data_IF_475379868821
#
_entry.id   IF_475379868821
#
_cell.length_a   1.000
_cell.length_b   1.000
_cell.length_c   1.000
_cell.angle_alpha   90.00
_cell.angle_beta   90.00
_cell.angle_gamma   90.00
#
_symmetry.space_group_name_H-M   'P 1'
#
loop_
_entity.id
_entity.type
_entity.pdbx_description
1 polymer ?
#
# COMPACT_ATOMS: atom_id res chain seq x y z
N UNK A 1 23.30 21.35 -56.29
CA UNK A 1 25.07 21.02 -55.41
C UNK A 1 24.20 19.47 -53.94
N UNK A 2 23.95 18.34 -54.51
CA UNK A 2 23.71 17.52 -53.44
C UNK A 2 24.54 17.34 -52.94
N UNK A 3 23.84 16.87 -51.26
CA UNK A 3 24.78 16.61 -50.44
C UNK A 3 25.78 14.97 -50.91
N UNK A 4 26.54 14.70 -50.52
CA UNK A 4 27.10 13.25 -50.45
C UNK A 4 26.33 12.42 -49.56
N UNK A 5 25.95 11.23 -50.44
CA UNK A 5 25.05 10.39 -49.51
C UNK A 5 25.96 9.62 -47.74
N UNK A 6 27.38 10.01 -48.09
CA UNK A 6 27.98 9.70 -46.81
C UNK A 6 28.05 11.18 -45.51
N UNK A 7 27.69 12.09 -45.90
CA UNK A 7 27.62 13.38 -45.27
C UNK A 7 25.96 13.36 -44.68
N UNK A 8 24.92 13.00 -45.46
CA UNK A 8 23.68 12.68 -44.77
C UNK A 8 24.00 11.62 -43.52
N UNK A 9 24.40 10.52 -44.20
CA UNK A 9 24.74 9.70 -42.85
C UNK A 9 25.04 9.96 -41.97
N UNK A 10 26.23 10.82 -42.11
CA UNK A 10 26.87 11.20 -40.38
C UNK A 10 26.27 12.19 -39.83
N UNK A 11 25.44 12.64 -40.72
CA UNK A 11 24.60 13.84 -39.73
C UNK A 11 23.41 13.05 -39.23
N UNK A 12 22.87 12.54 -39.66
CA UNK A 12 21.69 11.07 -39.20
C UNK A 12 22.23 10.18 -37.78
N UNK A 13 23.44 10.13 -37.91
CA UNK A 13 24.19 9.21 -36.68
C UNK A 13 24.41 10.31 -35.62
N UNK A 14 24.57 11.47 -35.85
CA UNK A 14 24.98 12.40 -34.96
C UNK A 14 23.65 13.25 -34.18
N UNK A 15 22.47 12.91 -35.01
CA UNK A 15 21.43 13.05 -34.39
C UNK A 15 20.94 12.44 -33.16
N UNK A 16 21.25 11.28 -34.11
CA UNK A 16 20.48 9.53 -33.39
C UNK A 16 21.08 9.64 -31.97
N UNK A 17 22.90 9.77 -31.76
CA UNK A 17 23.55 9.87 -31.03
C UNK A 17 23.20 11.17 -29.78
N UNK A 18 22.93 12.01 -30.00
CA UNK A 18 22.30 13.11 -29.15
C UNK A 18 20.99 12.88 -28.47
N UNK A 19 19.88 12.25 -29.41
CA UNK A 19 19.05 11.76 -28.75
C UNK A 19 18.99 10.60 -27.61
N UNK A 20 20.13 9.81 -28.32
CA UNK A 20 20.72 8.71 -27.12
C UNK A 20 21.14 9.12 -26.01
N UNK A 21 21.85 10.05 -26.07
CA UNK A 21 22.51 10.89 -24.79
C UNK A 21 21.78 11.60 -23.79
N UNK A 22 20.55 12.24 -24.53
CA UNK A 22 19.49 13.19 -24.12
C UNK A 22 18.78 12.12 -23.22
N UNK A 23 17.96 11.19 -23.82
CA UNK A 23 17.68 9.91 -23.66
C UNK A 23 18.32 9.30 -21.99
N UNK A 24 19.50 9.33 -21.90
CA UNK A 24 20.02 8.83 -21.13
C UNK A 24 20.55 9.29 -19.72
N UNK A 25 20.34 10.70 -20.46
CA UNK A 25 20.23 11.91 -19.28
C UNK A 25 19.18 11.96 -18.59
N UNK A 26 18.43 12.06 -19.09
CA UNK A 26 16.96 11.68 -18.41
C UNK A 26 16.64 10.83 -17.57
N UNK A 27 16.97 9.63 -18.22
CA UNK A 27 16.52 8.25 -17.27
C UNK A 27 17.76 8.46 -16.46
N UNK A 28 18.86 8.76 -16.07
CA UNK A 28 19.89 8.88 -14.77
C UNK A 28 18.96 10.11 -13.99
N UNK A 29 18.89 11.21 -14.45
CA UNK A 29 18.22 12.17 -14.08
C UNK A 29 17.24 11.96 -12.92
N UNK A 30 16.25 11.40 -13.77
CA UNK A 30 14.87 10.98 -13.31
C UNK A 30 15.14 9.62 -11.77
N UNK A 31 15.69 8.70 -12.16
CA UNK A 31 16.51 7.65 -10.95
C UNK A 31 16.84 8.36 -10.10
N UNK A 32 18.11 9.59 -9.60
CA UNK A 32 18.21 10.18 -8.77
C UNK A 32 17.12 11.25 -8.10
N UNK A 33 16.46 12.01 -9.09
CA UNK A 33 15.57 12.76 -8.88
C UNK A 33 13.98 12.24 -8.37
N UNK A 34 13.97 10.91 -8.36
CA UNK A 34 12.48 10.22 -8.33
C UNK A 34 11.33 10.52 -7.01
N UNK A 35 12.87 10.93 -5.73
CA UNK A 35 12.11 11.06 -4.78
C UNK A 35 11.54 12.43 -4.30
N UNK A 36 11.91 13.46 -5.56
CA UNK A 36 11.42 14.61 -5.79
C UNK A 36 10.13 15.17 -6.51
N UNK A 37 9.87 13.81 -7.43
CA UNK A 37 8.65 14.02 -8.24
C UNK A 37 7.55 14.12 -7.73
N UNK A 38 7.50 13.01 -6.58
CA UNK A 38 6.26 12.74 -5.74
C UNK A 38 6.35 12.26 -4.50
N UNK A 39 5.39 12.53 -3.46
CA UNK A 39 5.57 12.61 -2.13
C UNK A 39 5.44 11.00 -1.73
N UNK A 40 4.57 10.42 -2.36
CA UNK A 40 4.43 8.76 -2.78
C UNK A 40 5.58 7.68 -3.05
N UNK A 41 6.53 8.80 -3.59
CA UNK A 41 8.09 7.81 -3.86
C UNK A 41 8.94 8.05 -2.64
N UNK A 42 8.91 9.03 -1.80
CA UNK A 42 9.73 9.01 -0.78
C UNK A 42 9.09 7.99 0.35
N UNK A 43 7.77 8.02 0.31
CA UNK A 43 6.90 7.04 0.99
C UNK A 43 7.36 5.09 0.65
N UNK A 44 7.64 5.17 -0.41
CA UNK A 44 8.03 4.12 -0.83
C UNK A 44 9.19 3.15 -0.83
N UNK A 45 10.18 4.48 -0.39
CA UNK A 45 11.87 4.05 0.04
C UNK A 45 11.99 3.74 1.54
N UNK A 46 10.84 4.28 2.49
CA UNK A 46 10.47 4.17 3.38
C UNK A 46 10.25 2.61 3.97
N UNK A 47 9.38 1.63 3.01
CA UNK A 47 9.71 0.67 3.43
C UNK A 47 10.69 -0.54 3.55
N UNK A 48 11.82 -0.27 3.23
CA UNK A 48 12.93 -0.81 3.43
C UNK A 48 13.64 -0.66 4.71
N UNK A 49 13.22 0.56 5.43
CA UNK A 49 13.66 1.21 6.53
C UNK A 49 12.61 0.65 7.39
N UNK A 50 11.56 0.50 7.36
CA UNK A 50 10.41 0.17 8.27
C UNK A 50 11.12 -1.61 8.93
N UNK A 51 11.37 -2.24 8.03
CA UNK A 51 11.85 -3.60 7.77
C UNK A 51 13.18 -3.71 8.56
N UNK A 52 14.01 -2.84 7.93
CA UNK A 52 15.07 -2.89 9.02
C UNK A 52 14.74 -2.32 10.71
N UNK A 53 13.85 -1.80 11.12
CA UNK A 53 13.33 -1.16 12.24
C UNK A 53 12.88 -2.27 12.70
N UNK A 54 11.86 -3.14 12.54
CA UNK A 54 11.18 -4.16 12.88
C UNK A 54 12.54 -5.38 13.09
N UNK A 55 13.90 -5.48 12.27
CA UNK A 55 14.71 -6.43 12.47
C UNK A 55 15.72 -5.89 13.64
N UNK A 56 16.29 -4.78 13.96
CA UNK A 56 16.88 -4.09 14.80
C UNK A 56 16.26 -4.72 16.21
N UNK A 57 14.84 -4.97 16.20
CA UNK A 57 14.05 -5.18 17.69
C UNK A 57 13.53 -6.58 17.35
N UNK A 58 14.16 -7.70 16.75
CA UNK A 58 14.18 -8.93 16.43
C UNK A 58 14.60 -9.75 17.47
N UNK A 59 15.26 -9.07 18.38
CA UNK A 59 16.62 -9.81 19.40
C UNK A 59 15.90 -9.90 20.87
N UNK A 60 14.84 -9.09 20.86
CA UNK A 60 13.94 -9.15 22.34
C UNK A 60 12.40 -9.87 22.12
N UNK A 61 12.37 -11.32 22.64
CA UNK A 61 11.15 -11.88 22.57
C UNK A 61 9.95 -11.31 23.18
N UNK A 62 10.51 -10.69 24.57
CA UNK A 62 9.31 -9.66 25.01
C UNK A 62 8.61 -8.93 24.45
N UNK A 63 9.06 -8.12 22.94
CA UNK A 63 8.85 -7.02 22.42
C UNK A 63 7.73 -7.40 21.10
N UNK A 64 7.08 -6.80 21.12
CA UNK A 64 5.86 -7.14 20.43
C UNK A 64 5.91 -6.37 19.09
N UNK A 65 6.24 -6.86 17.57
CA UNK A 65 6.51 -6.16 16.77
C UNK A 65 4.82 -6.18 15.51
N UNK A 66 4.39 -4.41 15.86
CA UNK A 66 3.26 -4.30 15.20
C UNK A 66 3.59 -3.37 13.68
N UNK A 67 2.77 -3.99 12.66
CA UNK A 67 3.02 -3.56 11.36
C UNK A 67 1.70 -2.95 11.24
N UNK A 68 1.05 -1.83 11.07
CA UNK A 68 0.16 -1.29 9.83
C UNK A 68 0.37 -1.06 8.76
N UNK A 69 -0.60 -1.57 8.27
CA UNK A 69 -0.41 -2.29 6.49
C UNK A 69 -1.94 -1.43 6.20
N UNK A 70 -1.36 -0.71 4.98
CA UNK A 70 -2.99 -0.21 4.42
C UNK A 70 -2.28 0.75 3.60
N UNK A 71 -3.71 1.73 3.41
CA UNK A 71 -3.24 2.93 2.42
C UNK A 71 -3.30 4.70 3.14
N UNK A 72 -3.63 5.58 2.67
CA UNK A 72 -3.57 6.79 3.26
C UNK A 72 -4.62 6.94 4.37
N UNK A 73 -5.53 6.33 4.33
CA UNK A 73 -6.59 6.57 5.46
C UNK A 73 -6.41 5.89 6.86
N UNK A 74 -5.09 4.69 6.79
CA UNK A 74 -4.61 4.01 7.57
C UNK A 74 -3.29 5.26 7.79
N UNK A 75 -2.51 5.87 7.62
CA UNK A 75 -1.65 6.82 7.80
C UNK A 75 -2.21 7.68 8.40
N UNK A 76 -3.10 8.59 7.99
CA UNK A 76 -3.89 9.39 8.59
C UNK A 76 -4.96 9.08 9.78
N UNK A 77 -5.48 7.88 9.77
CA UNK A 77 -6.09 7.21 10.96
C UNK A 77 -5.14 7.03 12.25
N UNK A 78 -4.11 6.02 12.15
CA UNK A 78 -3.44 5.94 12.78
C UNK A 78 -2.50 6.48 13.76
N UNK A 79 -2.77 7.08 15.23
CA UNK A 79 -1.28 7.70 15.69
C UNK A 79 -1.04 6.41 16.52
N UNK A 80 0.20 6.58 16.01
CA UNK A 80 1.06 4.90 16.76
C UNK A 80 1.42 5.17 18.28
N UNK A 81 1.71 6.62 18.92
CA UNK A 81 2.21 6.68 20.03
C UNK A 81 0.96 6.86 21.17
N UNK A 82 -0.31 7.44 20.60
CA UNK A 82 -1.78 7.25 21.56
C UNK A 82 -1.82 5.59 21.03
N UNK A 83 -2.00 4.76 20.48
CA UNK A 83 -2.06 3.17 20.28
C UNK A 83 -1.15 2.56 21.38
N UNK A 84 0.10 2.74 21.37
CA UNK A 84 1.44 2.19 22.46
C UNK A 84 1.00 2.52 23.74
N UNK A 85 0.79 3.41 23.71
CA UNK A 85 0.45 4.41 25.21
C UNK A 85 -0.72 3.79 25.73
N UNK A 86 -2.12 3.40 25.47
CA UNK A 86 -3.12 2.93 25.62
C UNK A 86 -2.67 1.20 26.05
N UNK A 87 -2.29 0.74 25.08
CA UNK A 87 -1.95 -0.48 24.58
C UNK A 87 -0.94 -0.77 26.08
N UNK A 88 0.16 0.20 26.01
CA UNK A 88 0.97 -0.25 27.68
C UNK A 88 0.03 -0.38 28.99
N UNK A 89 -1.05 1.13 28.90
CA UNK A 89 -1.63 0.99 30.08
C UNK A 89 -2.37 -0.71 30.26
N UNK A 90 -2.76 -1.16 29.51
CA UNK A 90 -3.81 -2.25 29.65
C UNK A 90 -3.28 -3.67 29.60
N UNK A 91 -2.00 -4.35 28.68
CA UNK A 91 -1.18 -5.09 28.71
C UNK A 91 0.45 -5.11 29.61
N UNK A 92 0.64 -4.16 29.69
CA UNK A 92 2.24 -3.96 30.14
C UNK A 92 3.02 -4.82 29.16
N UNK A 93 2.56 -4.65 27.84
CA UNK A 93 3.61 -5.27 26.72
C UNK A 93 4.23 -4.58 26.15
N UNK A 94 5.67 -4.61 25.86
CA UNK A 94 5.92 -3.52 25.24
C UNK A 94 6.08 -3.97 23.79
N UNK A 95 5.62 -2.64 22.90
CA UNK A 95 5.51 -2.60 21.65
C UNK A 95 6.32 -1.99 20.85
N UNK A 96 6.78 -2.44 19.42
CA UNK A 96 7.45 -1.29 18.63
C UNK A 96 6.52 -1.81 17.48
N UNK A 97 6.30 -0.46 16.64
CA UNK A 97 5.34 -0.25 15.56
C UNK A 97 6.21 0.17 14.72
N UNK A 98 5.50 0.04 13.26
CA UNK A 98 5.60 0.80 11.92
C UNK A 98 4.43 0.75 10.89
N UNK A 99 4.53 1.76 10.12
CA UNK A 99 3.39 2.01 9.26
C UNK A 99 3.88 1.50 7.87
N UNK A 100 3.25 1.29 7.01
CA UNK A 100 3.85 0.97 5.86
C UNK A 100 2.21 1.16 5.21
N UNK A 101 1.99 2.61 4.55
CA UNK A 101 0.79 2.83 3.95
C UNK A 101 0.91 4.12 2.70
N UNK A 102 1.36 3.21 1.76
CA UNK A 102 1.34 3.91 0.46
C UNK A 102 0.00 4.37 0.08
N UNK A 103 0.05 5.96 -0.34
CA UNK A 103 -1.37 6.24 -0.94
C UNK A 103 -1.85 5.64 -2.21
N UNK A 104 -2.80 5.75 -2.03
CA UNK A 104 -4.04 5.32 -3.16
C UNK A 104 -3.32 3.68 -3.63
N UNK A 105 -3.39 2.96 -2.41
CA UNK A 105 -3.35 1.57 -2.80
C UNK A 105 -4.25 0.91 -2.37
N UNK A 106 -4.22 -0.71 -2.43
CA UNK A 106 -5.68 -1.70 -1.94
C UNK A 106 -4.95 -3.10 -1.77
N UNK A 107 -5.43 -4.03 -1.52
CA UNK A 107 -4.79 -5.35 -1.72
C UNK A 107 -3.58 -5.72 -2.50
N UNK A 108 -3.41 -5.50 -3.56
CA UNK A 108 -2.80 -5.49 -4.56
C UNK A 108 -1.67 -5.27 -4.41
N UNK A 109 -1.34 -3.68 -3.82
CA UNK A 109 0.39 -3.17 -3.19
C UNK A 109 0.63 -3.81 -2.25
N UNK A 110 -0.55 -4.57 -1.33
CA UNK A 110 -0.31 -4.95 0.42
C UNK A 110 0.10 -5.93 0.07
N UNK A 111 -0.16 -6.72 -0.71
CA UNK A 111 0.30 -8.04 -0.57
C UNK A 111 1.52 -8.50 -0.99
N UNK A 112 2.11 -7.48 -2.81
CA UNK A 112 3.38 -7.58 -2.76
C UNK A 112 3.92 -7.08 -1.97
N UNK A 113 3.77 -5.95 -1.05
CA UNK A 113 4.54 -5.60 0.10
C UNK A 113 5.15 -6.17 1.53
N UNK A 114 3.79 -7.51 1.73
CA UNK A 114 4.18 -8.18 2.49
C UNK A 114 5.16 -9.12 2.25
N UNK A 115 4.60 -9.71 1.11
CA UNK A 115 5.86 -10.64 0.48
C UNK A 115 6.99 -10.41 0.02
N UNK A 116 7.13 -9.27 -0.19
CA UNK A 116 8.65 -9.06 -0.88
C UNK A 116 9.47 -8.42 0.68
N UNK A 117 8.90 -7.53 1.43
CA UNK A 117 9.52 -6.80 2.59
C UNK A 117 9.69 -7.43 3.65
N UNK A 118 8.36 -8.20 3.94
CA UNK A 118 8.37 -8.56 5.45
C UNK A 118 7.78 -10.11 5.85
N UNK A 119 8.36 -11.03 4.66
CA UNK A 119 7.97 -12.27 4.77
C UNK A 119 8.84 -13.05 5.23
N UNK A 120 10.36 -12.03 5.25
CA UNK A 120 11.99 -12.71 5.95
C UNK A 120 11.64 -13.01 7.28
N UNK A 121 12.12 -14.17 7.90
CA UNK A 121 12.12 -14.32 9.61
C UNK A 121 12.85 -12.70 10.32
N UNK A 122 13.82 -12.86 9.93
CA UNK A 122 14.47 -11.51 10.36
C UNK A 122 13.73 -9.90 10.62
N UNK A 123 12.59 -10.04 9.44
CA UNK A 123 11.77 -8.48 9.17
C UNK A 123 10.57 -8.80 9.94
N UNK A 124 10.28 -9.92 9.79
CA UNK A 124 8.68 -10.42 10.09
C UNK A 124 8.26 -9.37 11.39
N UNK A 125 6.95 -9.36 11.45
CA UNK A 125 5.91 -8.57 12.44
C UNK A 125 5.59 -9.97 13.09
N UNK A 126 5.36 -9.69 14.35
CA UNK A 126 4.55 -10.31 15.18
C UNK A 126 2.56 -10.37 15.40
N UNK A 127 2.42 -9.37 14.62
CA UNK A 127 0.93 -8.74 14.52
C UNK A 127 0.89 -7.65 13.03
N UNK A 128 0.17 -7.52 12.37
CA UNK A 128 -0.16 -7.39 10.94
C UNK A 128 -1.56 -6.44 11.57
N UNK A 129 -1.71 -5.34 10.97
CA UNK A 129 -3.02 -4.79 11.51
C UNK A 129 -3.22 -4.15 10.26
N UNK A 130 -3.87 -4.82 9.61
CA UNK A 130 -4.63 -4.41 7.88
C UNK A 130 -5.75 -3.26 7.74
N UNK A 131 -5.54 -2.20 7.63
CA UNK A 131 -6.47 -0.78 7.84
C UNK A 131 -7.18 -1.19 6.33
N UNK A 132 -8.58 -1.24 6.01
CA UNK A 132 -9.23 -1.06 5.03
C UNK A 132 -10.42 -0.74 4.97
N UNK A 133 -11.29 -0.01 3.94
CA UNK A 133 -12.19 0.42 3.78
C UNK A 133 -12.96 -0.91 1.96
N UNK A 134 -14.30 -0.57 2.34
CA UNK A 134 -14.97 -0.92 0.95
C UNK A 134 -14.86 -1.74 0.21
N UNK A 135 -14.54 -1.66 -0.72
CA UNK A 135 -13.66 -2.79 -1.48
C UNK A 135 -12.05 -3.02 -1.81
N UNK A 136 -11.47 -2.54 -1.02
CA UNK A 136 -9.61 -2.64 -1.16
C UNK A 136 -9.48 -3.68 -1.06
N UNK A 137 -10.04 -5.17 -0.09
CA UNK A 137 -9.86 -6.52 0.03
C UNK A 137 -10.10 -7.55 -1.22
N UNK A 138 -11.10 -6.96 -2.30
CA UNK A 138 -11.28 -7.37 -3.31
C UNK A 138 -10.62 -7.92 -4.54
N UNK A 139 -10.23 -8.54 -5.20
CA UNK A 139 -9.69 -9.11 -6.36
C UNK A 139 -9.69 -8.06 -7.25
N UNK A 140 -8.85 -7.44 -7.64
CA UNK A 140 -9.05 -6.06 -8.86
C UNK A 140 -7.40 -6.13 -8.97
N UNK A 141 -7.05 -5.94 -10.08
CA UNK A 141 -5.83 -5.28 -10.53
C UNK A 141 -5.30 -4.08 -10.03
N UNK A 142 -4.32 -3.87 -9.91
CA UNK A 142 -3.30 -2.54 -9.23
C UNK A 142 -3.68 -1.64 -10.22
N UNK A 143 -4.20 -0.19 -9.73
CA UNK A 143 -4.58 1.10 -10.41
C UNK A 143 -3.38 1.50 -10.89
N UNK A 144 -1.99 1.10 -10.45
CA UNK A 144 -1.11 1.59 -10.30
C UNK A 144 0.19 0.47 -11.00
N UNK A 145 0.11 -0.41 -12.19
CA UNK A 145 1.04 -1.58 -12.67
C UNK A 145 2.82 -1.03 -12.37
N UNK A 146 2.78 -0.16 -12.66
CA UNK A 146 4.22 0.97 -12.54
C UNK A 146 4.65 1.27 -11.29
N UNK A 147 3.89 1.46 -10.48
CA UNK A 147 4.41 1.16 -9.03
C UNK A 147 4.61 -0.57 -8.25
N UNK A 148 4.04 -1.28 -8.89
CA UNK A 148 4.38 -2.63 -8.87
C UNK A 148 5.93 -3.06 -9.65
N UNK A 149 6.16 -2.68 -10.39
CA UNK A 149 7.07 -3.01 -11.04
C UNK A 149 8.55 -2.13 -10.84
N UNK A 150 8.27 -0.81 -10.38
CA UNK A 150 9.35 -0.15 -9.79
C UNK A 150 9.87 -0.16 -8.10
N UNK A 151 8.91 -0.55 -7.46
CA UNK A 151 9.04 -0.63 -5.72
C UNK A 151 8.39 -2.00 -5.27
N UNK A 152 7.84 -2.79 -6.04
CA UNK A 152 7.21 -4.08 -4.89
C UNK A 152 7.36 -5.10 -5.53
N UNK A 153 7.48 -5.33 -6.73
CA UNK A 153 7.61 -6.80 -7.05
C UNK A 153 8.94 -6.90 -8.07
N UNK A 154 9.41 -8.42 -8.14
CA UNK A 154 10.38 -8.69 -8.68
C UNK A 154 9.89 -9.69 -9.72
N UNK A 155 10.92 -10.74 -10.27
CA UNK A 155 10.54 -11.58 -11.44
C UNK A 155 9.96 -12.14 -11.09
N UNK A 156 10.15 -12.51 -9.85
CA UNK A 156 9.56 -14.05 -9.00
C UNK A 156 8.39 -14.06 -9.10
N UNK A 157 7.75 -12.90 -9.02
CA UNK A 157 6.05 -12.30 -8.77
C UNK A 157 5.57 -12.92 -10.45
N UNK A 158 5.76 -12.82 -11.07
CA UNK A 158 5.48 -12.63 -12.55
C UNK A 158 4.38 -13.83 -13.00
N UNK A 159 4.07 -14.99 -12.14
CA UNK A 159 2.88 -15.55 -12.39
C UNK A 159 1.81 -15.56 -11.45
N UNK A 160 1.85 -14.60 -10.72
CA UNK A 160 0.53 -13.54 -9.87
C UNK A 160 0.64 -12.14 -10.02
N UNK A 161 1.25 -11.88 -10.63
CA UNK A 161 1.06 -10.98 -11.62
C UNK A 161 0.40 -11.17 -13.08
N UNK A 162 0.71 -11.91 -13.76
CA UNK A 162 0.42 -12.30 -15.08
C UNK A 162 -0.86 -12.45 -15.10
N UNK A 163 -1.73 -13.19 -13.44
CA UNK A 163 -2.87 -14.01 -13.08
C UNK A 163 -3.84 -12.76 -12.72
N UNK A 164 -3.09 -11.84 -11.95
CA UNK A 164 -3.87 -10.77 -11.16
C UNK A 164 -4.03 -9.42 -11.80
N UNK A 165 -2.94 -8.81 -12.32
CA UNK A 165 -2.44 -7.44 -12.24
C UNK A 165 -2.47 -7.06 -13.98
N UNK A 166 -2.05 -8.34 -14.62
CA UNK A 166 -1.29 -8.14 -15.56
C UNK A 166 -1.69 -8.89 -17.36
N UNK A 167 -3.13 -8.70 -17.26
CA UNK A 167 -4.30 -9.63 -17.82
C UNK A 167 -4.02 -9.94 -19.33
N UNK A 168 -2.93 -8.86 -20.02
CA UNK A 168 -2.91 -8.44 -21.23
C UNK A 168 -1.91 -7.91 -21.54
N UNK A 169 -1.25 -8.44 -23.12
CA UNK A 169 0.27 -7.70 -23.12
C UNK A 169 0.57 -6.38 -23.60
N UNK A 170 -0.03 -5.51 -22.96
CA UNK A 170 0.04 -4.47 -23.23
C UNK A 170 0.23 -3.73 -21.82
N UNK A 171 -0.57 -4.33 -20.65
CA UNK A 171 0.16 -4.03 -19.36
C UNK A 171 1.49 -5.46 -18.85
N UNK A 172 1.52 -6.13 -19.87
CA UNK A 172 3.07 -6.86 -19.73
C UNK A 172 3.89 -5.69 -20.19
N UNK A 173 3.85 -5.19 -20.58
CA UNK A 173 4.98 -4.70 -21.68
C UNK A 173 5.29 -3.50 -21.21
N UNK A 174 3.91 -2.50 -20.46
CA UNK A 174 4.55 -1.45 -20.26
C UNK A 174 4.89 -1.69 -18.70
N UNK A 175 4.80 -2.94 -17.83
CA UNK A 175 5.47 -3.37 -16.78
C UNK A 175 6.90 -3.42 -16.66
N UNK A 176 7.25 -4.57 -18.03
CA UNK A 176 8.89 -4.38 -17.78
C UNK A 176 9.27 -3.15 -18.58
N UNK A 177 9.02 -2.13 -19.30
CA UNK A 177 9.17 -0.96 -19.76
C UNK A 177 9.82 -0.15 -18.24
N UNK A 178 8.70 -0.67 -17.60
CA UNK A 178 8.47 0.17 -16.22
C UNK A 178 9.63 -0.14 -15.26
N UNK A 179 9.92 -1.22 -15.02
CA UNK A 179 10.56 -2.26 -14.06
C UNK A 179 12.59 -1.93 -14.49
N UNK A 180 12.65 -1.46 -16.38
CA UNK A 180 13.53 -1.33 -16.44
C UNK A 180 13.85 0.52 -16.98
N UNK A 181 13.50 1.04 -17.31
CA UNK A 181 13.10 2.65 -17.43
C UNK A 181 12.57 3.18 -16.37
N UNK A 182 13.09 4.36 -15.65
CA UNK A 182 12.53 5.30 -14.77
C UNK A 182 12.14 6.57 -15.73
N UNK A 183 12.81 6.62 -16.92
CA UNK A 183 11.97 7.73 -17.55
C UNK A 183 10.32 7.17 -17.84
N UNK A 184 10.43 5.95 -18.52
CA UNK A 184 8.59 5.29 -18.79
C UNK A 184 8.42 5.07 -17.80
N UNK A 185 8.75 4.54 -16.58
CA UNK A 185 7.76 4.72 -15.47
C UNK A 185 7.40 6.10 -15.09
N UNK A 186 8.74 7.25 -14.91
CA UNK A 186 7.49 8.38 -14.46
C UNK A 186 6.74 9.44 -15.22
N UNK A 187 7.00 9.07 -16.92
CA UNK A 187 6.61 9.60 -17.61
C UNK A 187 5.10 10.60 -17.24
N UNK A 188 4.07 9.78 -16.74
CA UNK A 188 2.82 10.20 -16.32
C UNK A 188 2.74 11.51 -15.09
N UNK A 189 4.22 11.30 -14.14
CA UNK A 189 4.28 12.47 -13.05
C UNK A 189 5.31 13.42 -13.98
N UNK A 190 6.10 12.95 -14.82
CA UNK A 190 6.68 14.08 -15.35
C UNK A 190 5.40 15.52 -16.38
N UNK A 191 4.67 14.03 -17.36
CA UNK A 191 4.00 14.72 -17.56
C UNK A 191 2.77 15.34 -17.19
N UNK A 192 2.80 15.29 -16.36
CA UNK A 192 1.49 16.61 -15.18
C UNK A 192 2.57 17.25 -14.77
N UNK A 193 3.62 17.05 -14.10
CA UNK A 193 4.37 18.23 -13.64
C UNK A 193 4.69 19.61 -14.75
N UNK A 194 5.28 19.38 -15.63
CA UNK A 194 5.42 20.03 -16.80
C UNK A 194 3.71 20.96 -17.54
N UNK A 195 3.15 19.73 -17.65
CA UNK A 195 1.07 20.40 -17.75
C UNK A 195 1.08 21.69 -16.40
N UNK A 196 0.98 21.42 -15.49
CA UNK A 196 1.16 21.64 -14.42
C UNK A 196 1.52 23.21 -14.22
N UNK A 197 2.99 23.47 -14.64
CA UNK A 197 3.70 24.57 -14.81
C UNK A 197 3.47 24.92 -16.26
N UNK A 198 2.90 24.82 -17.06
CA UNK A 198 2.57 25.85 -18.43
C UNK A 198 1.12 25.56 -18.54
N UNK A 199 -0.08 25.15 -17.75
CA UNK A 199 -1.04 25.32 -18.16
C UNK A 199 -1.86 25.74 -16.85
N UNK A 200 -2.21 26.83 -16.08
CA UNK A 200 -3.01 27.44 -15.41
C UNK A 200 -4.23 26.34 -14.79
N UNK A 201 -4.09 26.59 -13.95
CA UNK A 201 -5.27 25.31 -13.34
C UNK A 201 -5.37 23.91 -13.40
N UNK A 202 -4.48 23.57 -14.35
CA UNK A 202 -4.13 22.09 -14.86
C UNK A 202 -4.68 21.31 -13.68
N UNK A 203 -3.96 21.34 -12.63
CA UNK A 203 -4.56 20.09 -11.64
C UNK A 203 -5.64 20.44 -11.23
N UNK A 204 -6.80 21.31 -10.63
CA UNK A 204 -7.79 21.70 -10.22
C UNK A 204 -8.82 20.75 -11.44
N UNK A 205 -8.86 20.82 -12.81
CA UNK A 205 -9.60 20.93 -13.94
C UNK A 205 -9.19 18.99 -13.80
N UNK A 206 -8.09 18.54 -13.75
CA UNK A 206 -7.91 17.13 -13.87
C UNK A 206 -8.15 16.30 -12.84
N UNK A 207 -8.17 17.16 -11.86
CA UNK A 207 -9.00 16.37 -10.46
C UNK A 207 -10.78 16.26 -10.57
N UNK A 208 -11.13 17.19 -11.26
CA UNK A 208 -12.67 17.44 -11.09
C UNK A 208 -13.06 16.25 -12.54
N UNK A 209 -12.08 16.09 -13.49
CA UNK A 209 -12.25 15.33 -14.53
C UNK A 209 -12.38 14.10 -13.63
N UNK A 210 -11.29 13.51 -13.13
CA UNK A 210 -11.34 12.30 -12.73
C UNK A 210 -12.14 12.15 -11.51
N UNK A 211 -12.90 12.45 -10.96
CA UNK A 211 -14.20 12.30 -10.15
C UNK A 211 -15.37 12.39 -10.68
N UNK A 212 -15.13 12.87 -12.03
CA UNK A 212 -16.78 12.27 -13.20
C UNK A 212 -16.45 11.35 -13.99
N UNK A 213 -14.93 10.85 -14.03
CA UNK A 213 -15.01 9.48 -14.62
C UNK A 213 -14.87 8.36 -13.57
N UNK A 214 -15.30 8.32 -12.81
CA UNK A 214 -14.94 7.28 -11.40
C UNK A 214 -16.75 6.72 -11.45
N UNK A 215 -17.10 6.43 -12.31
CA UNK A 215 -18.92 6.11 -12.64
C UNK A 215 -18.64 4.29 -12.13
N UNK A 216 -19.28 4.07 -10.94
CA UNK A 216 -19.43 2.73 -10.78
C UNK A 216 -19.37 1.97 -12.12
N UNK A 217 -19.28 0.92 -12.37
CA UNK A 217 -19.53 0.05 -13.78
C UNK A 217 -20.63 -0.74 -13.08
N UNK A 218 -21.99 -0.33 -13.10
CA UNK A 218 -23.27 -1.51 -12.89
C UNK A 218 -22.91 -2.55 -13.19
N UNK A 219 -22.35 -3.96 -13.25
CA UNK A 219 -22.13 -5.21 -13.72
C UNK A 219 -21.38 -5.76 -13.19
N UNK A 220 -20.69 -5.81 -12.08
CA UNK A 220 -19.98 -6.36 -11.44
C UNK A 220 -20.18 -7.71 -11.06
N UNK A 221 -19.49 -8.86 -11.26
CA UNK A 221 -19.58 -10.28 -11.33
C UNK A 221 -19.56 -10.41 -9.32
N UNK A 222 -19.88 -11.30 -8.81
CA UNK A 222 -19.87 -11.41 -7.53
C UNK A 222 -18.06 -11.28 -7.11
N UNK A 223 -17.73 -10.32 -6.42
CA UNK A 223 -16.37 -10.44 -5.80
C UNK A 223 -15.80 -11.18 -5.52
N UNK A 224 -14.47 -11.17 -5.89
CA UNK A 224 -13.50 -12.39 -5.42
C UNK A 224 -12.61 -12.30 -4.20
N UNK A 225 -11.57 -12.78 -3.97
CA UNK A 225 -11.15 -12.65 -2.61
C UNK A 225 -9.59 -13.54 -2.52
N UNK A 226 -8.98 -14.17 -3.99
CA UNK A 226 -8.14 -14.74 -3.82
C UNK A 226 -6.74 -14.19 -3.18
N UNK A 227 -6.86 -13.14 -3.31
CA UNK A 227 -5.55 -12.76 -3.22
C UNK A 227 -5.06 -12.61 -1.84
N UNK A 228 -6.42 -12.20 -0.97
CA UNK A 228 -6.42 -12.06 0.10
C UNK A 228 -6.36 -13.55 1.21
N UNK A 229 -6.79 -14.24 0.34
CA UNK A 229 -6.50 -15.72 0.74
C UNK A 229 -5.21 -16.09 0.95
N UNK A 230 -4.80 -15.53 -0.28
CA UNK A 230 -3.22 -15.66 -0.61
C UNK A 230 -2.15 -15.41 0.30
N UNK A 231 -2.47 -13.91 0.62
CA UNK A 231 -2.36 -12.98 1.72
C UNK A 231 -2.07 -13.69 3.09
N UNK A 232 -3.48 -14.46 3.93
CA UNK A 232 -3.70 -15.04 5.00
C UNK A 232 -3.17 -16.13 5.08
N UNK A 233 -2.89 -16.95 4.05
CA UNK A 233 -2.02 -18.49 4.20
C UNK A 233 -0.73 -18.13 4.29
N UNK A 234 0.24 -16.60 3.48
CA UNK A 234 1.24 -16.88 3.77
C UNK A 234 1.91 -16.13 5.21
N UNK A 235 0.78 -15.01 5.86
CA UNK A 235 1.24 -14.36 7.34
C UNK A 235 0.69 -15.87 8.54
N UNK A 236 -0.03 -16.93 7.95
CA UNK A 236 -0.06 -17.96 8.59
C UNK A 236 1.13 -18.95 8.96
N UNK A 237 1.80 -18.92 7.56
CA UNK A 237 3.12 -19.98 7.70
C UNK A 237 4.06 -18.96 7.97
N UNK A 238 3.70 -17.62 8.23
CA UNK A 238 4.90 -17.03 9.14
C UNK A 238 4.51 -17.08 10.17
N UNK A 239 4.00 -17.59 10.75
CA UNK A 239 3.49 -17.47 12.28
C UNK A 239 2.99 -16.24 12.61
N UNK A 240 2.55 -14.96 11.86
CA UNK A 240 2.01 -13.59 12.02
C UNK A 240 0.48 -13.74 12.19
N UNK A 241 -0.05 -13.29 13.52
CA UNK A 241 -1.27 -12.72 13.94
C UNK A 241 -1.64 -11.60 12.71
N UNK A 242 -2.70 -11.33 11.69
CA UNK A 242 -3.44 -10.53 11.38
C UNK A 242 -5.00 -10.24 11.75
N UNK A 243 -5.42 -8.96 11.84
CA UNK A 243 -6.52 -7.97 12.00
C UNK A 243 -6.62 -7.19 11.26
N UNK A 244 -7.79 -7.53 10.70
CA UNK A 244 -8.15 -6.94 9.76
C UNK A 244 -9.44 -5.61 10.12
N UNK A 245 -8.94 -4.31 9.86
CA UNK A 245 -9.60 -3.37 10.82
C UNK A 245 -10.49 -2.40 9.88
N UNK A 246 -11.55 -2.57 9.39
CA UNK A 246 -12.60 -1.77 8.82
C UNK A 246 -12.47 -0.12 9.47
N UNK A 247 -11.63 0.51 8.86
CA UNK A 247 -11.65 2.05 8.95
C UNK A 247 -12.85 3.39 8.90
N UNK A 248 -12.69 3.95 9.82
CA UNK A 248 -13.56 4.90 9.60
C UNK A 248 -14.03 6.19 8.38
N UNK A 249 -14.66 6.55 7.70
CA UNK A 249 -15.12 7.07 6.94
C UNK A 249 -15.93 8.38 7.31
N UNK A 250 -16.12 9.07 6.58
CA UNK A 250 -17.45 10.35 6.57
C UNK A 250 -18.35 9.87 6.52
N UNK A 251 -18.55 8.63 5.21
CA UNK A 251 -19.91 8.16 4.82
C UNK A 251 -19.71 6.61 5.36
N UNK A 252 -20.53 5.78 5.99
CA UNK A 252 -20.76 4.70 5.86
C UNK A 252 -20.26 3.95 4.79
N UNK A 253 -19.88 2.63 4.89
CA UNK A 253 -20.03 1.22 3.88
C UNK A 253 -20.30 0.04 4.72
N UNK A 254 -20.66 -1.13 3.37
CA UNK A 254 -21.04 -2.10 4.09
C UNK A 254 -19.96 -3.03 3.72
N UNK A 255 -19.22 -3.75 5.05
CA UNK A 255 -18.23 -4.94 5.17
C UNK A 255 -19.46 -5.96 4.37
N UNK A 256 -18.38 -6.40 2.82
CA UNK A 256 -18.79 -7.26 2.38
C UNK A 256 -19.04 -8.81 2.91
N UNK A 257 -19.70 -10.04 2.87
CA UNK A 257 -20.27 -10.85 3.71
C UNK A 257 -19.21 -12.60 2.80
N UNK A 258 -19.03 -12.02 1.94
CA UNK A 258 -17.75 -12.89 1.10
C UNK A 258 -16.40 -12.71 2.06
N UNK A 259 -16.37 -11.21 2.45
CA UNK A 259 -15.02 -11.00 3.51
C UNK A 259 -15.07 -11.72 4.33
N UNK A 260 -16.32 -11.45 5.14
CA UNK A 260 -16.65 -11.86 6.64
C UNK A 260 -16.41 -13.31 6.76
N UNK A 261 -16.84 -14.12 5.45
CA UNK A 261 -16.88 -15.85 5.62
C UNK A 261 -15.13 -15.82 5.01
N UNK A 262 -14.82 -15.40 4.47
CA UNK A 262 -13.20 -15.65 4.32
C UNK A 262 -12.21 -15.51 5.68
N UNK A 263 -12.67 -14.06 6.35
CA UNK A 263 -12.01 -13.89 7.87
C UNK A 263 -12.23 -15.22 8.75
N UNK A 264 -13.82 -15.46 9.16
CA UNK A 264 -14.35 -16.69 9.65
C UNK A 264 -13.12 -17.76 9.62
N UNK A 265 -13.40 -17.94 7.84
CA UNK A 265 -12.47 -19.60 7.25
C UNK A 265 -11.32 -20.06 7.89
N UNK A 266 -10.16 -18.39 7.73
CA UNK A 266 -8.88 -18.35 8.31
C UNK A 266 -8.56 -17.80 9.84
N UNK A 267 -10.01 -17.80 10.33
CA UNK A 267 -10.01 -17.57 11.74
C UNK A 267 -9.05 -16.21 12.16
N UNK A 268 -9.43 -15.24 11.17
CA UNK A 268 -9.19 -14.07 11.15
C UNK A 268 -10.19 -13.08 11.77
N UNK A 269 -9.64 -12.28 12.98
CA UNK A 269 -10.81 -10.82 13.57
C UNK A 269 -10.67 -9.96 12.55
N UNK A 270 -12.06 -9.75 12.31
CA UNK A 270 -12.38 -8.34 11.26
C UNK A 270 -13.20 -7.47 13.12
N UNK A 271 -12.53 -6.61 13.30
CA UNK A 271 -12.74 -5.34 13.73
C UNK A 271 -13.70 -4.24 13.23
N UNK A 272 -14.78 -3.81 13.32
CA UNK A 272 -15.44 -2.48 12.62
C UNK A 272 -15.27 -1.79 13.73
N UNK A 273 -14.58 -0.53 13.06
CA UNK A 273 -14.32 0.45 13.40
C UNK A 273 -15.21 1.77 12.97
N UNK A 274 -16.10 1.68 12.35
CA UNK A 274 -17.11 2.28 11.32
C UNK A 274 -17.67 3.40 12.30
N UNK A 275 -18.15 2.74 13.58
CA UNK A 275 -18.53 3.48 14.94
C UNK A 275 -17.64 3.81 15.87
N UNK A 276 -17.05 4.64 16.02
CA UNK A 276 -16.58 4.89 17.21
C UNK A 276 -17.08 6.36 17.87
N UNK A 277 -17.42 5.67 19.45
CA UNK A 277 -18.16 7.55 19.79
C UNK A 277 -17.33 8.59 19.65
N UNK A 278 -17.63 9.53 19.41
CA UNK A 278 -17.08 11.18 19.37
C UNK A 278 -16.07 11.20 18.39
N UNK A 279 -16.05 10.08 17.13
CA UNK A 279 -15.61 10.86 16.17
C UNK A 279 -17.06 10.63 14.81
N UNK A 280 -17.56 12.24 14.39
CA UNK A 280 -18.00 12.61 13.54
C UNK A 280 -17.62 13.15 11.80
N UNK A 281 -18.92 13.53 11.26
CA UNK A 281 -18.57 13.51 9.85
C UNK A 281 -17.88 14.65 9.57
N UNK A 282 -17.23 15.89 9.91
CA UNK A 282 -16.79 16.83 10.43
C UNK A 282 -15.06 16.66 10.54
N UNK A 283 -15.00 15.71 11.15
CA UNK A 283 -13.76 15.22 11.72
C UNK A 283 -12.58 15.01 10.21
N UNK A 284 -13.59 14.79 9.27
CA UNK A 284 -12.70 13.99 7.25
C UNK A 284 -13.18 15.16 6.56
N UNK A 285 -12.10 16.16 6.73
CA UNK A 285 -12.25 17.23 5.87
C UNK A 285 -12.50 17.30 4.51
N UNK A 286 -12.35 16.18 4.13
CA UNK A 286 -12.16 15.73 2.59
C UNK A 286 -13.19 14.54 2.31
N UNK A 287 -13.70 13.84 3.49
CA UNK A 287 -14.88 13.06 3.18
C UNK A 287 -13.92 11.49 3.56
N UNK A 288 -12.15 11.79 3.35
CA UNK A 288 -12.07 10.02 3.74
C UNK A 288 -11.04 9.92 5.02
N UNK A 289 -10.16 11.04 5.34
CA UNK A 289 -9.28 11.72 5.63
C UNK A 289 -9.29 12.03 7.11
N UNK A 290 -9.03 11.44 8.18
CA UNK A 290 -9.29 12.05 9.74
C UNK A 290 -8.71 12.88 9.75
N UNK A 291 -9.20 13.89 11.00
CA UNK A 291 -8.20 14.92 11.54
C UNK A 291 -6.86 14.51 12.94
N UNK A 292 -5.97 14.91 13.51
CA UNK A 292 -5.59 14.51 14.24
C UNK A 292 -6.40 14.02 15.59
N UNK A 293 -7.12 14.31 16.25
CA UNK A 293 -8.07 14.39 16.94
C UNK A 293 -9.00 12.98 16.53
N UNK A 294 -9.59 12.82 15.61
CA UNK A 294 -10.00 11.41 15.09
C UNK A 294 -9.11 10.47 15.39
N UNK A 295 -7.91 10.61 14.70
CA UNK A 295 -7.06 9.24 14.93
C UNK A 295 -6.21 9.37 15.64
N UNK A 296 -6.53 9.81 16.65
CA UNK A 296 -6.57 9.65 18.30
C UNK A 296 -7.68 8.70 18.29
N UNK A 297 -8.88 9.16 18.92
CA UNK A 297 -9.94 8.43 19.23
C UNK A 297 -10.07 7.06 18.32
N UNK A 298 -9.45 6.98 17.21
CA UNK A 298 -9.75 5.69 16.43
C UNK A 298 -8.40 4.73 16.75
N UNK A 299 -7.24 5.25 17.55
CA UNK A 299 -6.09 4.48 17.78
C UNK A 299 -6.28 3.61 19.22
N UNK A 300 -6.62 4.96 19.87
CA UNK A 300 -7.22 4.57 21.73
C UNK A 300 -8.33 3.43 21.23
N UNK A 301 -9.35 3.44 20.50
CA UNK A 301 -10.46 2.75 20.11
C UNK A 301 -9.24 1.14 19.69
N UNK A 302 -8.98 1.02 18.72
CA UNK A 302 -8.00 -0.15 18.18
C UNK A 302 -6.77 -0.56 19.37
N UNK A 303 -6.82 -0.24 20.34
CA UNK A 303 -5.44 -0.21 21.28
C UNK A 303 -6.55 -1.26 22.52
N UNK A 304 -7.59 -0.93 22.62
CA UNK A 304 -8.40 -1.26 23.54
C UNK A 304 -8.93 -2.69 23.03
N UNK A 305 -9.76 -2.85 21.37
CA UNK A 305 -10.19 -3.81 21.15
C UNK A 305 -9.23 -4.79 21.15
N UNK A 306 -7.68 -4.50 20.73
CA UNK A 306 -6.50 -5.71 20.62
C UNK A 306 -6.31 -6.15 21.86
N UNK A 307 -6.54 -5.18 22.74
CA UNK A 307 -5.95 -5.65 24.12
C UNK A 307 -6.85 -6.52 24.98
N UNK A 308 -8.40 -6.35 24.88
CA UNK A 308 -9.16 -6.96 25.50
C UNK A 308 -9.40 -8.31 24.03
N UNK A 309 -9.32 -8.53 23.05
CA UNK A 309 -9.11 -9.81 22.26
C UNK A 309 -8.07 -10.11 22.55
N UNK A 310 -7.07 -10.15 23.32
CA UNK A 310 -6.27 -11.11 23.26
C UNK A 310 -5.29 -11.02 22.46
N UNK A 311 -5.40 -10.20 21.22
CA UNK A 311 -4.50 -9.89 20.10
C UNK A 311 -3.19 -10.03 20.51
N UNK A 312 -2.85 -8.82 21.61
CA UNK A 312 -1.40 -8.72 21.48
C UNK A 312 -1.05 -9.15 23.34
N UNK A 313 -0.25 -10.42 23.44
CA UNK A 313 0.22 -10.74 24.84
C UNK A 313 1.77 -10.99 24.99
N UNK A 314 1.99 -11.19 25.60
CA UNK A 314 3.49 -11.15 25.97
C UNK A 314 3.83 -12.85 26.31
N UNK A 315 4.54 -13.01 24.84
CA UNK A 315 5.30 -14.56 25.13
C UNK A 315 4.73 -15.58 24.47
N UNK A 316 4.03 -14.94 23.89
CA UNK A 316 3.03 -16.12 22.59
C UNK A 316 3.80 -16.08 21.32
N UNK A 317 5.01 -16.67 21.03
CA UNK A 317 4.86 -16.98 19.09
C UNK A 317 4.11 -18.10 19.01
N UNK A 318 3.53 -17.86 18.02
CA UNK A 318 2.35 -18.35 17.21
C UNK A 318 1.56 -19.59 18.04
N UNK A 319 0.78 -19.28 18.97
CA UNK A 319 0.21 -20.18 20.09
C UNK A 319 -1.57 -19.61 19.23
N UNK A 320 -2.08 -20.21 18.75
CA UNK A 320 -3.33 -19.91 18.34
C UNK A 320 -4.48 -19.60 19.56
N UNK A 321 -4.79 -18.82 19.71
CA UNK A 321 -5.79 -18.52 20.66
C UNK A 321 -7.41 -18.95 20.58
N UNK A 322 -7.69 -20.34 20.77
CA UNK A 322 -9.10 -21.31 20.54
C UNK A 322 -9.49 -19.91 21.24
N UNK A 323 -10.66 -19.70 20.68
CA UNK A 323 -11.83 -18.77 21.45
C UNK A 323 -12.33 -19.94 22.11
N UNK A 324 -12.84 -19.77 23.46
CA UNK A 324 -13.72 -20.39 24.59
C UNK A 324 -14.80 -20.08 24.18
N UNK A 325 -15.99 -20.44 23.41
CA UNK A 325 -17.41 -20.37 23.62
C UNK A 325 -17.97 -20.52 25.25
N UNK A 326 -18.08 -19.04 25.06
CA UNK A 326 -19.44 -18.85 26.09
C UNK A 326 -20.56 -19.63 25.75
#
# INVERSE_FOLDING_TARGET
>A
MSASSGEVLTNELKVIAVLALLLLACEFGLRIGADSLSKDVAHLHHFADASKRLASTSRDPDVQKVLFLGNSTTRFGVDGEEFVSILHQQTDVPVVWEKVNPDNTALAEWYYLYKNFFHSPDVRPDVVVLGFEAMHLRDSPSDHPTRLAQFYCNKKDWPELTHFDLPNFESRMNFIASENSALWAHRDRVERRVLDSVIPQYRETAQLMNYCQKTPTSGQACPTYERLENLLQLLKQDDVQIVLAAMPLAEEYDIDEGLTDIARRYEVPVVDCQHIQGITPDMFPDGVHMTAPASKLYSSHLAHVLASRHLIERGVPGHQVVARPE
#
